data_IF_386994185568
#
_entry.id   IF_386994185568
#
_cell.length_a   1.000
_cell.length_b   1.000
_cell.length_c   1.000
_cell.angle_alpha   90.00
_cell.angle_beta   90.00
_cell.angle_gamma   90.00
#
_symmetry.space_group_name_H-M   'P 1'
#
loop_
_entity.id
_entity.type
_entity.pdbx_description
1 polymer ?
#
# COMPACT_ATOMS: atom_id res chain seq x y z
N UNK A 1 1.42 4.58 13.35
CA UNK A 1 1.52 3.33 12.42
C UNK A 1 1.46 3.42 11.42
N UNK A 2 2.24 2.49 10.90
CA UNK A 2 2.82 1.34 9.51
C UNK A 2 2.60 0.58 8.86
N UNK A 3 1.68 0.35 7.72
CA UNK A 3 1.38 -0.62 7.43
C UNK A 3 1.68 -1.25 5.91
N UNK A 4 2.11 -2.59 6.25
CA UNK A 4 2.59 -3.41 5.15
C UNK A 4 2.30 -4.84 5.08
N UNK A 5 2.03 -5.22 3.87
CA UNK A 5 1.83 -7.00 3.36
C UNK A 5 3.35 -7.14 2.73
N UNK A 6 2.89 -8.86 2.63
CA UNK A 6 3.91 -9.26 1.72
C UNK A 6 3.69 -10.96 2.19
N UNK A 7 4.04 -11.45 1.01
CA UNK A 7 3.92 -13.20 0.97
C UNK A 7 2.15 -13.59 0.61
N UNK A 8 1.75 -12.54 -0.40
CA UNK A 8 0.15 -12.69 -0.40
C UNK A 8 -0.10 -13.53 -1.40
N UNK A 9 -1.90 -14.08 -0.63
CA UNK A 9 -2.32 -14.87 -1.13
C UNK A 9 -4.03 -14.71 -0.62
N UNK A 10 -5.15 -15.19 -1.31
CA UNK A 10 -5.97 -15.45 -0.80
C UNK A 10 -7.06 -15.01 0.71
N UNK A 11 -6.35 -15.90 1.55
CA UNK A 11 -6.36 -15.35 2.94
C UNK A 11 -5.99 -14.06 3.85
N UNK A 12 -4.95 -14.05 2.81
CA UNK A 12 -4.23 -12.39 3.47
C UNK A 12 -4.97 -11.07 3.08
N UNK A 13 -5.53 -11.24 1.98
CA UNK A 13 -6.48 -10.19 1.52
C UNK A 13 -7.78 -10.62 2.01
N UNK A 14 -8.43 -11.53 2.59
CA UNK A 14 -9.84 -11.72 2.89
C UNK A 14 -9.89 -11.57 4.23
N UNK A 15 -8.76 -11.76 5.01
CA UNK A 15 -8.92 -11.57 6.61
C UNK A 15 -8.22 -10.86 6.91
N UNK A 16 -7.14 -11.07 7.08
CA UNK A 16 -5.49 -10.03 8.08
C UNK A 16 -5.53 -8.92 7.44
N UNK A 17 -5.63 -8.62 6.00
CA UNK A 17 -5.43 -7.36 5.58
C UNK A 17 -6.91 -6.37 5.84
N UNK A 18 -7.98 -7.38 6.04
CA UNK A 18 -9.60 -6.86 6.61
C UNK A 18 -9.35 -6.21 8.08
N UNK A 19 -8.83 -7.19 9.03
CA UNK A 19 -8.69 -7.05 10.00
C UNK A 19 -7.88 -5.21 10.37
N UNK A 20 -6.15 -5.56 9.59
CA UNK A 20 -5.45 -4.23 9.72
C UNK A 20 -6.21 -2.79 9.30
N UNK A 21 -6.78 -3.11 8.00
CA UNK A 21 -7.96 -2.00 7.62
C UNK A 21 -8.86 -1.67 8.65
N UNK A 22 -9.80 -2.31 9.28
CA UNK A 22 -10.55 -1.97 10.58
C UNK A 22 -9.63 -1.50 11.82
N UNK A 23 -8.08 -1.71 11.78
CA UNK A 23 -7.38 -1.42 13.01
C UNK A 23 -7.27 0.01 12.82
N UNK A 24 -6.89 0.41 11.24
CA UNK A 24 -6.32 1.56 10.91
C UNK A 24 -7.32 2.73 10.98
N UNK A 25 -8.55 2.21 10.76
CA UNK A 25 -9.34 3.04 10.15
C UNK A 25 -9.53 3.46 12.14
N UNK A 26 -9.74 2.91 13.30
CA UNK A 26 -10.00 3.48 14.43
C UNK A 26 -9.00 4.12 15.33
N UNK A 27 -7.13 3.50 14.49
CA UNK A 27 -6.32 4.28 15.23
C UNK A 27 -6.58 6.02 14.37
N UNK A 28 -7.18 5.92 12.94
CA UNK A 28 -7.10 7.37 12.09
C UNK A 28 -8.11 8.30 13.05
N UNK A 29 -9.32 7.54 13.62
CA UNK A 29 -10.43 8.05 14.54
C UNK A 29 -9.93 8.60 15.91
N UNK A 30 -9.21 7.54 16.17
CA UNK A 30 -7.87 8.62 17.32
C UNK A 30 -7.05 9.48 17.11
N UNK A 31 -7.19 9.88 16.32
CA UNK A 31 -6.27 11.33 15.83
C UNK A 31 -4.58 10.64 15.56
N UNK A 32 -4.60 9.48 15.58
CA UNK A 32 -3.36 8.64 14.78
C UNK A 32 -3.19 9.04 13.83
N UNK A 33 -1.83 9.12 13.20
CA UNK A 33 -0.83 8.98 11.63
C UNK A 33 -1.27 7.19 11.29
N UNK A 34 -1.30 6.96 10.39
CA UNK A 34 -1.58 5.40 9.63
C UNK A 34 -0.61 5.89 8.53
N UNK A 35 0.41 5.46 7.78
CA UNK A 35 0.65 5.51 6.46
C UNK A 35 0.87 3.93 5.94
N UNK A 36 0.53 3.87 4.62
CA UNK A 36 0.55 2.40 4.18
C UNK A 36 1.53 2.85 2.54
N UNK A 37 2.14 1.88 2.23
CA UNK A 37 3.35 1.48 0.92
C UNK A 37 2.75 0.72 0.21
N UNK A 38 3.79 0.29 -0.96
CA UNK A 38 4.09 -0.85 -1.36
C UNK A 38 2.58 -0.06 -2.95
N UNK A 39 3.61 0.69 -3.65
CA UNK A 39 3.42 1.43 -4.87
C UNK A 39 2.56 0.54 -5.95
N UNK A 40 3.36 -0.74 -5.92
CA UNK A 40 3.30 -1.92 -7.28
C UNK A 40 2.60 -2.64 -6.92
N UNK A 41 1.81 -2.58 -5.45
CA UNK A 41 0.16 -2.75 -5.08
C UNK A 41 -1.03 -2.41 -5.27
N UNK A 42 -0.96 -1.15 -6.00
CA UNK A 42 -1.54 0.02 -6.26
C UNK A 42 -2.58 -0.26 -7.94
N UNK A 43 -1.42 -1.12 -8.39
CA UNK A 43 -2.33 -1.55 -10.00
C UNK A 43 -2.97 -1.66 -10.68
N UNK A 44 -4.24 -1.40 -11.13
CA UNK A 44 -5.46 -1.69 -11.55
C UNK A 44 -6.20 -1.47 -10.48
N UNK A 45 -6.12 -0.93 -9.07
CA UNK A 45 -6.94 -0.29 -8.30
C UNK A 45 -6.45 1.19 -7.75
N UNK A 46 -5.79 1.83 -8.07
CA UNK A 46 -5.05 3.30 -7.83
C UNK A 46 -6.45 4.34 -7.87
N UNK A 47 -7.61 3.98 -8.78
CA UNK A 47 -8.89 4.91 -8.91
C UNK A 47 -9.28 4.69 -7.76
N UNK A 48 -9.87 3.55 -6.45
CA UNK A 48 -9.79 3.19 -5.67
C UNK A 48 -9.46 4.44 -4.57
N UNK A 49 -8.02 4.52 -4.29
CA UNK A 49 -7.31 5.28 -3.72
C UNK A 49 -7.48 7.10 -3.87
N UNK A 50 -7.48 6.72 -5.06
CA UNK A 50 -7.54 8.40 -5.53
C UNK A 50 -9.04 9.09 -5.27
N UNK A 51 -10.16 8.05 -5.44
CA UNK A 51 -11.57 8.42 -4.85
C UNK A 51 -11.75 8.76 -3.69
N UNK A 52 -10.70 8.61 -2.78
CA UNK A 52 -10.62 8.30 -0.92
C UNK A 52 -9.60 9.72 -0.58
N UNK A 53 -8.95 9.98 -1.32
CA UNK A 53 -8.42 11.13 -1.24
C UNK A 53 -8.95 12.17 -1.02
N UNK A 54 -8.51 13.44 0.40
CA UNK A 54 -9.20 14.80 0.62
C UNK A 54 -9.06 15.20 -0.57
N UNK A 55 -10.32 16.21 -1.16
CA UNK A 55 -10.30 16.80 -2.77
C UNK A 55 -10.89 15.89 -3.91
N UNK A 56 -11.18 14.46 -3.39
CA UNK A 56 -11.81 13.40 -4.25
C UNK A 56 -10.52 13.13 -5.26
N UNK A 57 -10.89 12.66 -6.15
CA UNK A 57 -10.07 11.85 -7.90
C UNK A 57 -9.40 12.52 -8.39
N UNK A 58 -9.73 14.11 -8.73
CA UNK A 58 -9.27 14.93 -9.22
C UNK A 58 -8.59 16.08 -9.01
N UNK A 59 -8.48 15.97 -7.56
CA UNK A 59 -7.93 16.77 -6.63
C UNK A 59 -6.41 16.58 -6.44
N UNK A 60 -5.41 17.56 -5.95
CA UNK A 60 -4.02 17.18 -5.94
C UNK A 60 -3.64 15.66 -5.44
N UNK A 61 -4.06 15.64 -4.00
CA UNK A 61 -3.69 14.41 -3.89
C UNK A 61 -4.19 13.02 -4.82
N UNK A 62 -5.51 12.77 -4.88
CA UNK A 62 -6.09 11.95 -6.24
C UNK A 62 -5.14 11.99 -7.31
N UNK A 63 -4.91 13.09 -7.75
CA UNK A 63 -3.89 12.87 -8.95
C UNK A 63 -1.80 12.57 -8.87
N UNK A 64 -2.05 12.67 -7.85
CA UNK A 64 -0.53 12.52 -7.15
C UNK A 64 -0.41 10.89 -6.81
N UNK A 65 -1.61 10.33 -6.49
CA UNK A 65 -1.76 9.34 -6.11
C UNK A 65 -2.07 8.49 -8.00
N UNK A 66 -2.31 8.49 -9.02
CA UNK A 66 -1.91 8.59 -10.09
C UNK A 66 -0.67 8.81 -10.78
N UNK A 67 0.03 9.37 -10.03
CA UNK A 67 1.31 9.76 -10.38
C UNK A 67 2.36 8.69 -9.67
N UNK A 68 2.31 8.66 -9.02
CA UNK A 68 3.35 7.28 -8.13
C UNK A 68 3.57 6.22 -8.76
N UNK A 69 2.16 5.45 -9.22
CA UNK A 69 1.41 4.26 -9.92
C UNK A 69 2.55 4.40 -11.12
N UNK A 70 2.01 5.48 -11.81
CA UNK A 70 2.20 5.55 -13.58
C UNK A 70 4.02 5.53 -13.38
N UNK A 71 4.68 6.63 -13.09
CA UNK A 71 6.17 6.73 -12.23
C UNK A 71 6.91 5.48 -11.34
N UNK A 72 6.49 4.50 -11.46
CA UNK A 72 6.58 3.03 -10.58
C UNK A 72 6.50 2.18 -11.83
N UNK A 73 5.05 2.20 -12.74
CA UNK A 73 4.95 1.54 -13.84
C UNK A 73 6.69 1.94 -15.17
N UNK A 74 6.30 2.97 -15.25
CA UNK A 74 7.24 3.44 -16.21
C UNK A 74 8.92 3.07 -16.24
N UNK A 75 9.40 3.24 -14.58
CA UNK A 75 10.49 2.67 -14.26
C UNK A 75 10.74 0.95 -14.40
N UNK A 76 9.52 0.32 -14.03
CA UNK A 76 9.46 -0.71 -14.54
C UNK A 76 9.64 -1.36 -16.18
N UNK A 77 8.61 -0.65 -16.54
CA UNK A 77 8.78 -1.11 -18.14
C UNK A 77 10.85 -0.65 -18.54
N UNK A 78 11.82 0.84 -18.23
CA UNK A 78 12.73 0.85 -18.49
C UNK A 78 13.88 -0.05 -18.59
N UNK A 79 13.82 -0.62 -17.53
CA UNK A 79 14.32 -2.04 -17.62
C UNK A 79 14.03 -3.14 -18.08
N UNK A 80 12.68 -3.09 -18.65
CA UNK A 80 12.51 -4.29 -19.64
C UNK A 80 11.20 -5.70 -18.92
N UNK A 81 10.79 -4.58 -17.53
CA UNK A 81 9.87 -5.69 -16.89
C UNK A 81 8.64 -4.85 -17.15
N UNK A 82 7.54 -6.53 -17.10
CA UNK A 82 6.06 -5.46 -17.46
C UNK A 82 5.54 -6.38 -16.22
N UNK A 83 4.99 -5.20 -15.20
CA UNK A 83 4.64 -5.27 -14.02
C UNK A 83 3.12 -5.72 -14.09
N UNK A 84 1.92 -5.40 -15.39
CA UNK A 84 0.95 -6.17 -15.25
C UNK A 84 0.90 -7.49 -15.94
N UNK A 85 1.81 -7.83 -16.46
CA UNK A 85 2.25 -9.50 -17.16
C UNK A 85 3.22 -10.15 -15.97
N UNK A 86 4.04 -9.56 -15.21
CA UNK A 86 4.85 -10.21 -14.15
C UNK A 86 4.28 -10.62 -12.26
N UNK A 87 3.10 -10.13 -12.67
CA UNK A 87 2.62 -9.94 -11.07
C UNK A 87 0.52 -10.69 -11.79
N UNK A 88 0.09 -11.56 -10.57
CA UNK A 88 1.20 -11.92 -9.84
C UNK A 88 1.71 -13.12 -9.35
N UNK A 89 2.80 -13.92 -9.18
CA UNK A 89 3.85 -14.44 -8.85
C UNK A 89 3.22 -15.53 -9.19
N UNK A 90 3.98 -16.81 -9.43
CA UNK A 90 3.80 -17.90 -9.22
C UNK A 90 3.09 -18.51 -8.12
N UNK A 91 3.94 -17.54 -6.72
CA UNK A 91 3.98 -18.46 -5.65
C UNK A 91 2.26 -17.27 -4.64
N UNK A 92 2.03 -16.30 -5.37
CA UNK A 92 0.57 -15.79 -5.45
C UNK A 92 -1.05 -16.59 -5.78
N UNK A 93 -0.56 -16.78 -6.95
CA UNK A 93 -1.22 -17.58 -8.07
C UNK A 93 -1.24 -19.60 -6.60
N UNK A 94 -0.08 -19.66 -6.72
CA UNK A 94 -0.42 -21.58 -5.83
C UNK A 94 -1.42 -20.57 -4.44
N UNK A 95 -1.20 -19.92 -4.32
CA UNK A 95 -1.96 -19.08 -2.95
C UNK A 95 -3.06 -18.91 -3.30
N UNK A 96 -3.74 -18.85 -4.85
CA UNK A 96 -5.45 -18.57 -4.78
C UNK A 96 -5.62 -17.33 -6.06
N UNK A 97 -4.54 -16.58 -6.10
CA UNK A 97 -4.88 -14.92 -6.59
C UNK A 97 -5.02 -15.04 -8.28
N UNK A 98 -5.47 -14.68 -8.73
CA UNK A 98 -5.71 -14.82 -10.17
C UNK A 98 -5.01 -13.56 -11.36
N UNK A 99 -5.21 -12.15 -10.65
CA UNK A 99 -4.93 -10.79 -11.20
C UNK A 99 -4.20 -10.14 -10.38
N UNK A 100 -3.65 -8.83 -11.17
CA UNK A 100 -2.78 -8.44 -10.74
C UNK A 100 -3.96 -7.35 -10.07
N UNK A 101 -5.40 -6.69 -10.90
CA UNK A 101 -6.35 -6.21 -10.07
C UNK A 101 -6.57 -6.96 -8.64
N UNK A 102 -6.87 -8.40 -8.49
CA UNK A 102 -7.46 -8.93 -7.36
C UNK A 102 -6.17 -9.02 -6.13
N UNK A 103 -5.40 -9.02 -6.75
CA UNK A 103 -3.88 -8.96 -5.87
C UNK A 103 -3.98 -7.33 -5.47
N UNK A 104 -4.60 -6.04 -6.20
CA UNK A 104 -4.18 -4.99 -5.87
C UNK A 104 -5.44 -4.63 -4.28
N UNK A 105 -7.00 -5.24 -4.74
CA UNK A 105 -7.55 -5.25 -4.30
C UNK A 105 -7.70 -5.62 -2.89
N UNK A 106 -7.18 -6.73 -2.53
CA UNK A 106 -6.66 -7.34 -1.30
C UNK A 106 -5.64 -7.09 -0.72
N UNK A 107 -4.87 -6.20 -1.52
CA UNK A 107 -4.26 -5.20 -0.60
C UNK A 107 -4.27 -3.43 -0.43
N UNK A 108 -5.17 -3.09 -1.18
CA UNK A 108 -5.47 -2.42 -0.90
C UNK A 108 -6.71 -1.87 0.94
N UNK A 109 -7.17 -3.10 0.67
CA UNK A 109 -8.06 -3.19 1.88
C UNK A 109 -7.44 -2.98 3.50
N UNK A 110 -6.30 -3.57 3.73
CA UNK A 110 -5.32 -3.04 4.42
C UNK A 110 -5.09 -1.63 5.21
N UNK A 111 -5.72 -0.54 3.91
CA UNK A 111 -5.57 0.68 4.59
C UNK A 111 -6.78 1.36 4.97
N UNK A 112 -7.95 0.36 5.59
CA UNK A 112 -9.56 0.93 5.55
C UNK A 112 -9.96 1.55 4.96
N UNK A 113 -10.80 2.70 5.19
CA UNK A 113 -11.75 3.31 4.90
C UNK A 113 -11.70 4.71 4.82
N UNK A 114 -11.14 5.14 6.04
CA UNK A 114 -10.93 6.83 5.87
C UNK A 114 -9.78 7.94 4.70
N UNK A 115 -10.42 8.68 4.51
CA UNK A 115 -10.05 9.53 3.58
C UNK A 115 -8.55 9.75 3.23
N UNK A 116 -8.13 9.69 2.77
CA UNK A 116 -6.17 9.81 2.29
C UNK A 116 -5.85 11.16 2.67
N UNK A 117 -5.31 11.96 3.25
CA UNK A 117 -4.43 13.26 3.65
C UNK A 117 -3.61 13.67 2.78
N UNK A 118 -2.85 12.35 1.75
CA UNK A 118 -1.24 13.32 1.21
C UNK A 118 -0.17 11.70 0.88
N UNK A 119 0.22 12.46 -0.23
CA UNK A 119 1.39 11.21 -0.41
C UNK A 119 2.61 11.89 0.10
N UNK A 120 3.67 10.94 0.66
CA UNK A 120 4.87 10.92 0.81
C UNK A 120 5.62 10.48 0.04
N UNK A 121 6.70 10.86 -0.57
CA UNK A 121 7.84 10.08 -1.22
C UNK A 121 8.58 9.31 0.11
N UNK A 122 9.33 8.71 -0.72
CA UNK A 122 10.11 7.10 -0.09
C UNK A 122 10.85 7.73 1.12
N UNK A 123 11.39 8.68 1.38
CA UNK A 123 12.42 9.59 2.17
C UNK A 123 11.34 11.14 3.26
N UNK A 124 10.34 10.59 3.31
CA UNK A 124 9.88 11.84 3.92
C UNK A 124 9.22 11.24 4.85
N UNK A 125 9.36 12.49 5.76
CA UNK A 125 8.79 12.24 7.20
C UNK A 125 7.14 12.71 7.31
N UNK A 126 6.60 12.18 8.30
CA UNK A 126 4.98 12.51 8.51
C UNK A 126 5.08 13.32 9.84
N UNK A 127 5.71 14.16 10.26
CA UNK A 127 6.05 14.53 11.47
C UNK A 127 4.14 15.68 12.05
N UNK A 128 4.05 15.28 12.67
CA UNK A 128 3.09 16.01 13.43
C UNK A 128 1.51 16.20 12.60
N UNK A 129 1.81 15.00 11.21
CA UNK A 129 0.53 15.60 10.73
C UNK A 129 -0.07 14.51 11.21
N UNK A 130 -1.58 14.18 10.93
CA UNK A 130 -2.58 13.43 11.44
C UNK A 130 -3.53 12.30 10.47
N UNK A 131 -4.33 11.47 10.55
CA UNK A 131 -4.69 10.92 9.31
C UNK A 131 -4.14 9.68 8.21
N UNK A 132 -4.69 9.30 7.68
CA UNK A 132 -4.20 8.27 6.80
C UNK A 132 -3.33 8.73 5.60
N UNK A 133 -1.95 8.03 4.88
CA UNK A 133 -1.33 8.43 4.72
C UNK A 133 -0.71 7.50 3.72
N UNK A 134 -0.39 7.94 2.29
CA UNK A 134 -0.04 7.30 1.21
C UNK A 134 1.85 7.22 1.44
N UNK A 135 2.67 6.35 0.97
CA UNK A 135 4.01 6.58 1.07
C UNK A 135 4.44 5.84 -0.49
N UNK A 136 4.73 6.50 -1.11
CA UNK A 136 5.32 5.83 -2.75
C UNK A 136 6.49 5.20 -2.16
N UNK A 137 6.54 3.83 -2.04
CA UNK A 137 7.49 2.60 -1.84
C UNK A 137 7.30 1.62 -2.46
N UNK A 138 8.29 0.81 -2.89
CA UNK A 138 8.57 -0.36 -3.35
C UNK A 138 7.85 -1.86 -2.60
N UNK A 139 7.48 -2.70 -3.58
CA UNK A 139 6.63 -3.74 -2.78
C UNK A 139 7.44 -4.43 -1.53
N UNK A 140 9.02 -4.43 -1.96
CA UNK A 140 10.08 -5.65 -1.85
C UNK A 140 10.27 -4.72 0.05
N UNK A 141 10.37 -5.86 1.12
CA UNK A 141 10.04 -6.06 2.21
C UNK A 141 11.68 -5.07 2.93
N UNK A 142 12.48 -5.07 2.84
CA UNK A 142 13.64 -4.97 3.34
C UNK A 142 13.29 -3.38 3.08
N UNK A 143 12.57 -2.41 2.05
CA UNK A 143 13.05 -1.45 1.12
C UNK A 143 12.25 -0.90 1.67
N UNK A 144 10.83 -1.27 1.85
CA UNK A 144 9.69 -0.67 2.40
C UNK A 144 9.97 -0.57 3.96
N UNK A 145 10.03 -1.31 4.31
CA UNK A 145 10.38 -0.82 5.53
C UNK A 145 11.64 -0.04 6.41
N UNK A 146 12.38 0.01 5.87
CA UNK A 146 13.59 1.24 5.92
C UNK A 146 12.91 2.64 5.67
N UNK A 147 12.34 2.99 5.06
CA UNK A 147 11.53 3.90 4.20
C UNK A 147 10.30 3.88 4.73
N UNK A 148 9.37 3.29 5.64
CA UNK A 148 8.69 3.22 6.96
C UNK A 148 9.42 3.77 8.17
N UNK A 149 10.23 3.56 8.56
CA UNK A 149 11.55 3.60 9.60
C UNK A 149 11.73 5.19 9.35
N UNK A 150 12.45 5.47 8.54
CA UNK A 150 12.90 6.91 8.31
C UNK A 150 11.99 7.95 7.89
N UNK A 151 9.94 7.29 7.58
CA UNK A 151 9.20 8.43 7.79
C UNK A 151 8.56 8.96 9.42
N UNK A 152 9.38 8.13 10.61
CA UNK A 152 9.17 7.97 11.73
C UNK A 152 8.21 7.07 12.72
N UNK A 153 8.25 6.16 11.66
CA UNK A 153 6.85 5.30 12.17
C UNK A 153 7.81 4.43 14.04
N UNK A 154 6.90 4.70 14.78
CA UNK A 154 6.99 4.35 15.83
C UNK A 154 6.45 2.75 16.03
N UNK A 155 5.43 2.29 15.38
CA UNK A 155 4.96 1.22 15.24
C UNK A 155 4.98 0.56 13.96
N UNK A 156 5.31 -0.94 13.27
CA UNK A 156 4.92 -1.21 12.32
C UNK A 156 4.43 -2.39 12.13
N UNK A 157 3.22 -3.07 11.14
CA UNK A 157 2.48 -4.03 11.07
C UNK A 157 2.86 -4.24 9.61
N UNK A 158 3.06 -5.77 9.77
CA UNK A 158 3.31 -6.59 8.71
C UNK A 158 1.98 -7.89 8.69
N UNK A 159 1.57 -7.61 7.73
CA UNK A 159 0.18 -8.97 7.32
C UNK A 159 1.06 -9.62 6.35
N UNK A 160 0.80 -10.96 6.50
CA UNK A 160 1.51 -12.11 5.59
C UNK A 160 0.45 -13.26 5.63
N UNK A 161 0.38 -13.55 4.59
CA UNK A 161 -0.33 -14.81 4.62
C UNK A 161 0.38 -16.40 4.21
N UNK A 162 1.11 -16.37 3.64
CA UNK A 162 2.32 -17.63 4.11
C UNK A 162 3.16 -17.07 4.94
N UNK A 163 3.64 -16.80 5.52
CA UNK A 163 4.68 -15.91 6.70
C UNK A 163 6.20 -15.28 5.77
N UNK A 164 6.61 -14.50 6.13
CA UNK A 164 7.65 -13.93 5.70
C UNK A 164 9.20 -14.02 6.13
N UNK A 165 9.97 -14.25 5.89
CA UNK A 165 11.56 -14.19 7.22
C UNK A 165 12.03 -12.96 7.39
N UNK A 166 10.89 -12.34 7.61
CA UNK A 166 11.72 -10.89 8.21
C UNK A 166 11.00 -10.35 9.22
N UNK A 167 12.06 -10.02 10.45
CA UNK A 167 11.90 -9.95 11.66
C UNK A 167 11.86 -8.53 12.47
#
# INVERSE_FOLDING_TARGET
RQIKCGASDTTSGMASNCVIGYVADKLVDLGATVVFGETTEFLGGEHILAKRAVGGENGPIGQKIYEIVDRMEKRAKSVGEDMRGGQPTPGNIAGGLSSIEEKSLGAIVKSGHRPIQGVLEYCDRVDGQKGLWIKDAPGREPEILTGMAATGAQFMTFSTGRGAPQG
#
